data_IF_214137908438
#
_entry.id   IF_214137908438
#
_cell.length_a   1.000
_cell.length_b   1.000
_cell.length_c   1.000
_cell.angle_alpha   90.00
_cell.angle_beta   90.00
_cell.angle_gamma   90.00
#
_symmetry.space_group_name_H-M   'P 1'
#
loop_
_entity.id
_entity.type
_entity.pdbx_description
1 polymer ?
#
# COMPACT_ATOMS: atom_id res chain seq x y z
N UNK A 1 43.00 -48.45 31.21
CA UNK A 1 41.16 -48.20 31.29
C UNK A 1 40.64 -46.80 30.75
N UNK A 2 39.65 -46.31 30.12
CA UNK A 2 39.27 -45.29 29.55
C UNK A 2 39.17 -43.67 30.55
N UNK A 3 39.61 -42.58 29.76
CA UNK A 3 40.08 -41.26 30.41
C UNK A 3 38.51 -40.45 29.78
N UNK A 4 37.57 -40.26 30.73
CA UNK A 4 36.00 -39.34 30.34
C UNK A 4 36.88 -38.22 29.80
N UNK A 5 36.97 -37.72 28.45
CA UNK A 5 36.95 -36.23 28.74
C UNK A 5 35.68 -35.51 28.27
N UNK A 6 35.50 -35.08 29.26
CA UNK A 6 34.13 -34.05 29.43
C UNK A 6 34.39 -32.94 28.74
N UNK A 7 33.93 -33.16 27.29
CA UNK A 7 33.46 -31.78 26.17
C UNK A 7 32.65 -30.82 27.21
N UNK A 8 33.09 -29.56 27.47
CA UNK A 8 32.12 -28.54 27.97
C UNK A 8 31.52 -27.61 26.81
N UNK A 9 30.19 -28.12 26.04
CA UNK A 9 29.74 -27.07 24.99
C UNK A 9 29.39 -25.85 25.54
N UNK A 10 30.07 -24.46 25.80
CA UNK A 10 29.37 -23.52 26.00
C UNK A 10 28.20 -22.88 25.03
N UNK A 11 27.14 -23.21 25.18
CA UNK A 11 26.32 -23.10 24.16
C UNK A 11 26.21 -21.38 24.72
N UNK A 12 26.64 -20.37 23.71
CA UNK A 12 26.35 -19.23 23.23
C UNK A 12 24.65 -18.64 23.16
N UNK A 13 24.57 -18.23 24.55
CA UNK A 13 23.18 -17.26 24.10
C UNK A 13 23.15 -15.84 23.74
N UNK A 14 23.24 -16.13 22.19
CA UNK A 14 22.52 -15.00 21.44
C UNK A 14 21.18 -14.41 21.61
N UNK A 15 21.08 -13.68 22.36
CA UNK A 15 19.91 -12.59 22.59
C UNK A 15 19.37 -12.84 21.44
N UNK A 16 18.49 -13.34 20.68
CA UNK A 16 17.41 -13.44 20.01
C UNK A 16 16.64 -11.81 20.28
N UNK A 17 17.41 -10.55 19.21
CA UNK A 17 16.38 -9.42 19.39
C UNK A 17 15.38 -10.00 18.42
N UNK A 18 14.22 -10.22 18.90
CA UNK A 18 13.15 -10.12 18.41
C UNK A 18 12.75 -8.24 17.98
N UNK A 19 12.67 -8.29 16.38
CA UNK A 19 12.68 -6.82 16.13
C UNK A 19 11.40 -7.56 15.85
N UNK A 20 10.46 -6.57 16.58
CA UNK A 20 8.83 -6.73 16.46
C UNK A 20 8.37 -5.59 15.20
N UNK A 21 8.47 -6.78 13.88
CA UNK A 21 8.73 -6.07 12.46
C UNK A 21 6.68 -5.64 12.81
N UNK A 22 6.80 -3.74 13.08
CA UNK A 22 5.98 -3.02 12.96
C UNK A 22 4.68 -3.29 12.45
N UNK A 23 3.22 -3.71 12.09
CA UNK A 23 2.36 -4.41 11.44
C UNK A 23 2.78 -3.30 10.24
N UNK A 24 2.48 -3.91 8.71
CA UNK A 24 2.31 -2.74 7.51
C UNK A 24 1.06 -1.93 7.70
N UNK A 25 1.08 -0.38 7.52
CA UNK A 25 -0.24 -0.13 7.33
C UNK A 25 -0.98 -0.22 6.61
N UNK A 26 -2.23 -0.31 6.45
CA UNK A 26 -3.10 -0.49 5.54
C UNK A 26 -3.61 0.08 4.77
N UNK A 27 -3.98 0.21 3.98
CA UNK A 27 -4.33 1.31 2.94
C UNK A 27 -6.05 0.93 2.62
N UNK A 28 -6.58 2.12 2.47
CA UNK A 28 -8.20 2.45 1.91
C UNK A 28 -8.24 2.80 0.31
N UNK A 29 -8.94 2.43 -0.39
CA UNK A 29 -9.18 3.36 -1.62
C UNK A 29 -10.18 3.95 -1.71
N UNK A 30 -10.60 4.32 -2.71
CA UNK A 30 -11.51 4.95 -3.17
C UNK A 30 -12.24 5.20 -4.98
N UNK A 31 -13.01 4.89 -5.18
CA UNK A 31 -13.17 5.18 -6.99
C UNK A 31 -14.23 5.91 -7.58
N UNK A 32 -14.30 7.26 -7.91
CA UNK A 32 -15.39 8.01 -8.23
C UNK A 32 -15.25 8.10 -9.80
N UNK A 33 -16.29 7.41 -10.46
CA UNK A 33 -16.70 7.91 -12.05
C UNK A 33 -17.66 8.12 -12.35
N UNK A 34 -17.99 8.84 -13.40
CA UNK A 34 -19.11 9.53 -13.38
C UNK A 34 -19.72 8.32 -14.95
N UNK A 35 -21.31 8.55 -14.74
CA UNK A 35 -21.99 7.06 -15.75
C UNK A 35 -22.51 8.59 -16.31
N UNK A 36 -23.58 8.21 -17.56
CA UNK A 36 -24.34 9.04 -18.10
C UNK A 36 -25.01 10.15 -17.84
N UNK A 37 -25.75 9.92 -16.80
CA UNK A 37 -26.38 10.36 -15.76
C UNK A 37 -26.33 10.50 -14.78
N UNK A 38 -25.11 9.98 -13.95
CA UNK A 38 -24.76 9.56 -12.78
C UNK A 38 -23.69 9.47 -12.12
N UNK A 39 -23.05 9.91 -10.89
CA UNK A 39 -21.88 8.97 -10.16
C UNK A 39 -21.98 8.24 -9.32
N UNK A 40 -20.90 7.33 -9.62
CA UNK A 40 -20.31 5.83 -8.39
C UNK A 40 -19.52 6.59 -7.97
N UNK A 41 -19.53 5.98 -6.61
CA UNK A 41 -18.35 5.31 -5.85
C UNK A 41 -18.30 4.35 -4.91
N UNK A 42 -17.23 3.91 -5.23
CA UNK A 42 -16.83 2.66 -4.34
C UNK A 42 -15.59 2.84 -3.82
N UNK A 43 -15.23 1.95 -2.54
CA UNK A 43 -14.73 2.29 -1.76
C UNK A 43 -14.30 0.66 -0.65
N UNK A 44 -12.90 0.63 -0.98
CA UNK A 44 -12.63 -0.69 0.66
C UNK A 44 -11.02 -0.56 0.94
N UNK A 45 -10.53 -1.82 1.05
CA UNK A 45 -9.38 -1.56 1.53
C UNK A 45 -7.93 -2.04 0.13
N UNK A 46 -7.11 -2.15 0.60
CA UNK A 46 -5.53 -1.85 -0.52
C UNK A 46 -4.56 -2.18 -0.23
N UNK A 47 -4.41 -3.32 -0.72
CA UNK A 47 -2.88 -3.39 -0.65
C UNK A 47 -1.87 -3.12 -1.69
N UNK A 48 -1.00 -2.04 -1.14
CA UNK A 48 -0.49 -0.91 -1.99
C UNK A 48 1.45 -1.41 -1.82
N UNK A 49 2.28 -1.70 -2.95
CA UNK A 49 3.45 -2.26 -2.76
C UNK A 49 4.41 -1.01 -3.78
N UNK A 50 5.22 -0.29 -3.03
CA UNK A 50 5.88 0.45 -4.02
C UNK A 50 7.61 0.29 -3.52
N UNK A 51 8.40 -0.45 -4.81
CA UNK A 51 9.87 -1.14 -4.41
C UNK A 51 10.17 -0.68 -5.64
N UNK A 52 11.62 -0.32 -5.32
CA UNK A 52 12.63 -0.04 -6.27
C UNK A 52 12.09 0.92 -7.74
N UNK A 53 10.82 1.71 -7.37
CA UNK A 53 10.09 2.65 -8.70
C UNK A 53 8.89 1.58 -9.20
N UNK A 54 8.74 0.51 -8.84
CA UNK A 54 7.90 0.00 -9.33
C UNK A 54 6.32 0.26 -8.39
N UNK A 55 5.28 0.41 -8.44
CA UNK A 55 4.09 0.66 -8.29
C UNK A 55 2.88 -0.65 -8.47
N UNK A 56 2.65 -1.29 -7.10
CA UNK A 56 1.12 -2.22 -7.69
C UNK A 56 0.53 -1.61 -6.47
N UNK A 57 -0.73 -1.83 -6.71
CA UNK A 57 -1.96 -2.05 -5.61
C UNK A 57 -3.22 -2.41 -6.22
N UNK A 58 -4.07 -3.73 -5.52
CA UNK A 58 -4.65 -4.48 -5.48
C UNK A 58 -6.10 -3.96 -4.67
N UNK A 59 -7.39 -3.82 -5.29
CA UNK A 59 -8.08 -2.91 -4.52
C UNK A 59 -9.18 -3.90 -4.03
N UNK A 60 -9.94 -4.40 -3.00
CA UNK A 60 -11.63 -4.75 -2.57
C UNK A 60 -12.36 -3.69 -2.34
N UNK A 61 -13.77 -4.10 -2.73
CA UNK A 61 -15.05 -3.12 -1.93
C UNK A 61 -15.61 -3.88 -0.76
N UNK A 62 -15.52 -2.53 0.29
CA UNK A 62 -15.79 -3.15 1.47
C UNK A 62 -16.82 -4.30 1.97
N UNK A 63 -17.86 -4.27 0.83
CA UNK A 63 -19.08 -5.14 0.89
C UNK A 63 -18.18 -6.34 0.52
N UNK A 64 -16.85 -6.70 -0.17
CA UNK A 64 -16.47 -8.27 -0.51
C UNK A 64 -15.07 -7.97 -0.38
N UNK A 65 -14.44 -8.81 0.68
CA UNK A 65 -13.42 -9.09 0.74
C UNK A 65 -12.18 -10.01 -0.07
N UNK A 66 -13.53 -10.97 -0.97
CA UNK A 66 -13.14 -12.11 -1.25
C UNK A 66 -12.52 -12.04 -3.01
N UNK A 67 -13.27 -10.88 -3.42
CA UNK A 67 -12.91 -10.26 -4.67
C UNK A 67 -12.34 -8.85 -5.22
N UNK A 68 -11.32 -9.00 -5.75
CA UNK A 68 -10.26 -7.89 -6.28
C UNK A 68 -10.94 -6.99 -6.88
N UNK A 69 -11.66 -5.77 -7.14
CA UNK A 69 -12.32 -4.90 -8.23
C UNK A 69 -11.37 -4.75 -9.31
N UNK A 70 -9.93 -3.97 -8.29
CA UNK A 70 -9.10 -3.32 -9.38
C UNK A 70 -7.82 -3.70 -9.21
N UNK A 71 -6.86 -4.02 -10.32
CA UNK A 71 -5.22 -4.27 -10.22
C UNK A 71 -4.94 -3.17 -11.12
N UNK A 72 -3.59 -2.47 -10.40
CA UNK A 72 -2.76 -1.21 -10.57
C UNK A 72 -1.64 -1.72 -10.64
N UNK A 73 -0.99 -1.53 -11.98
CA UNK A 73 0.37 -2.04 -12.15
C UNK A 73 1.03 -0.58 -12.69
N UNK A 74 2.33 0.05 -12.56
CA UNK A 74 3.32 0.76 -12.96
C UNK A 74 3.91 1.36 -12.14
N UNK A 75 4.65 2.82 -12.32
CA UNK A 75 5.93 3.31 -11.55
C UNK A 75 5.73 4.19 -11.08
N UNK A 76 6.52 4.78 -9.95
CA UNK A 76 7.35 6.30 -9.55
C UNK A 76 8.25 6.15 -9.77
N UNK A 77 7.63 7.65 -10.39
CA UNK A 77 9.50 8.78 -10.38
C UNK A 77 8.62 10.06 -9.92
N UNK A 78 10.07 10.18 -9.35
CA UNK A 78 9.95 12.20 -8.69
C UNK A 78 8.85 11.96 -7.93
N UNK A 79 7.79 11.55 -6.88
CA UNK A 79 6.77 11.02 -6.56
C UNK A 79 5.19 11.34 -7.34
N UNK A 80 5.44 11.35 -8.62
CA UNK A 80 4.47 11.37 -9.74
C UNK A 80 4.69 9.87 -10.04
N UNK A 81 3.24 8.79 -9.91
CA UNK A 81 2.83 7.40 -10.08
C UNK A 81 2.14 7.44 -11.24
N UNK A 82 2.39 6.55 -12.29
CA UNK A 82 1.50 6.45 -13.66
C UNK A 82 1.65 4.82 -13.35
N UNK A 83 0.02 5.03 -13.44
CA UNK A 83 0.18 2.98 -13.68
C UNK A 83 -1.35 3.01 -14.84
N UNK A 84 -1.04 1.44 -15.00
CA UNK A 84 -2.08 0.89 -16.10
C UNK A 84 -3.44 0.27 -15.08
N UNK A 85 -4.55 0.90 -15.01
CA UNK A 85 -5.62 0.25 -14.23
C UNK A 85 -6.15 -1.32 -14.91
N UNK A 86 -6.12 -2.27 -14.51
CA UNK A 86 -6.87 -3.21 -14.81
C UNK A 86 -8.64 -3.55 -13.81
N UNK A 87 -9.99 -3.35 -14.38
CA UNK A 87 -11.17 -3.47 -13.55
C UNK A 87 -11.40 -5.32 -14.19
N UNK A 88 -10.70 -6.01 -12.94
CA UNK A 88 -11.22 -7.05 -12.73
C UNK A 88 -12.95 -8.09 -13.22
N UNK A 89 -12.99 -9.10 -13.49
CA UNK A 89 -13.91 -9.65 -14.59
C UNK A 89 -15.08 -8.53 -15.30
N UNK A 90 -14.12 -7.67 -15.75
CA UNK A 90 -15.39 -6.69 -16.65
C UNK A 90 -14.53 -7.09 -18.14
N UNK A 91 -14.94 -6.60 -19.68
CA UNK A 91 -15.08 -6.37 -20.55
C UNK A 91 -13.79 -5.06 -20.99
N UNK A 92 -14.26 -3.90 -19.98
CA UNK A 92 -13.50 -2.87 -19.81
C UNK A 92 -11.79 -3.29 -20.17
N UNK A 93 -11.53 -2.14 -21.00
CA UNK A 93 -9.99 -2.21 -21.73
C UNK A 93 -9.10 -1.78 -20.71
N UNK A 94 -8.27 -2.18 -20.08
CA UNK A 94 -7.18 -1.55 -18.93
C UNK A 94 -7.12 -0.23 -19.44
N UNK A 95 -7.25 1.26 -18.66
CA UNK A 95 -6.29 2.54 -18.96
C UNK A 95 -5.09 2.72 -18.02
N UNK A 96 -5.40 3.91 -18.37
CA UNK A 96 -3.66 4.59 -17.66
C UNK A 96 -4.54 5.61 -16.72
N UNK A 97 -3.91 5.94 -15.47
CA UNK A 97 -4.37 7.04 -14.71
C UNK A 97 -2.90 7.38 -14.16
N UNK A 98 -2.38 8.94 -13.63
CA UNK A 98 -1.61 9.11 -13.07
C UNK A 98 -1.85 10.41 -12.15
N UNK A 99 -0.86 10.68 -10.92
CA UNK A 99 -1.05 11.28 -10.08
C UNK A 99 0.11 11.39 -9.36
N UNK A 100 0.15 12.27 -8.35
CA UNK A 100 0.83 12.87 -7.24
C UNK A 100 0.47 12.01 -5.69
N UNK A 101 1.44 10.89 -5.61
CA UNK A 101 1.92 11.17 -3.95
C UNK A 101 2.07 12.00 -2.92
N UNK A 102 1.16 12.42 -2.45
CA UNK A 102 1.51 13.46 -1.11
C UNK A 102 1.30 12.10 0.01
N UNK A 103 2.31 13.33 1.18
CA UNK A 103 2.02 12.85 2.44
C UNK A 103 2.33 14.37 3.57
N UNK A 104 0.95 14.28 4.35
CA UNK A 104 0.65 15.29 4.91
C UNK A 104 1.01 15.06 6.58
N UNK A 105 1.92 15.79 7.38
CA UNK A 105 2.25 15.75 8.70
C UNK A 105 1.59 16.70 9.26
N UNK A 106 1.08 16.41 10.52
CA UNK A 106 0.79 16.65 11.90
C UNK A 106 1.11 16.43 13.40
N UNK A 107 1.26 16.95 14.42
CA UNK A 107 1.14 16.59 15.74
C UNK A 107 0.57 15.40 16.09
N UNK A 108 1.30 14.26 16.31
CA UNK A 108 0.24 12.90 16.51
C UNK A 108 0.02 11.92 15.31
N UNK A 109 0.48 12.51 14.36
CA UNK A 109 0.85 11.60 13.07
C UNK A 109 0.45 11.95 12.06
N UNK A 110 0.07 11.72 10.71
CA UNK A 110 0.17 11.99 9.61
C UNK A 110 -0.41 11.07 8.53
N UNK A 111 -0.66 11.42 6.99
CA UNK A 111 -1.38 10.71 5.76
C UNK A 111 -0.55 10.85 4.67
N UNK A 112 -0.81 9.34 4.22
CA UNK A 112 -0.41 9.38 2.67
C UNK A 112 -1.51 9.63 1.56
N UNK A 113 -1.75 10.01 0.65
CA UNK A 113 -2.49 10.33 -0.14
C UNK A 113 -2.26 10.30 -1.68
N UNK A 114 -2.67 9.02 -2.34
CA UNK A 114 -2.62 9.55 -3.71
C UNK A 114 -3.88 9.42 -4.37
N UNK A 115 -4.38 10.56 -5.51
CA UNK A 115 -5.04 10.73 -6.00
C UNK A 115 -4.36 10.07 -7.15
N UNK A 116 -4.95 9.10 -8.31
CA UNK A 116 -5.07 8.86 -9.87
C UNK A 116 -5.58 9.20 -10.41
N UNK A 117 -6.18 9.69 -11.80
CA UNK A 117 -6.95 10.52 -12.35
C UNK A 117 -6.27 10.41 -13.89
N UNK A 118 -7.33 10.53 -14.73
CA UNK A 118 -7.36 10.54 -16.61
C UNK A 118 -8.06 11.68 -16.90
N UNK A 119 -8.42 11.93 -15.90
CA UNK A 119 -9.59 13.20 -16.64
C UNK A 119 -10.78 13.21 -16.20
N UNK A 120 -11.34 11.86 -16.55
CA UNK A 120 -12.95 11.33 -16.29
C UNK A 120 -12.91 10.90 -14.63
N UNK A 121 -11.92 10.11 -14.60
CA UNK A 121 -12.23 9.25 -13.33
C UNK A 121 -11.25 9.60 -12.46
N UNK A 122 -11.49 9.47 -11.04
CA UNK A 122 -10.57 9.45 -10.21
C UNK A 122 -10.16 8.16 -9.48
N UNK A 123 -8.79 8.01 -8.64
CA UNK A 123 -8.71 6.81 -7.98
C UNK A 123 -7.89 7.13 -6.99
N UNK A 124 -8.55 6.81 -5.80
CA UNK A 124 -7.94 7.64 -4.09
C UNK A 124 -7.63 6.33 -3.81
N UNK A 125 -6.02 6.61 -3.60
CA UNK A 125 -5.73 5.67 -2.20
C UNK A 125 -5.44 6.66 -1.28
N UNK A 126 -5.11 6.11 0.07
CA UNK A 126 -5.14 6.69 1.58
C UNK A 126 -4.68 5.57 2.65
N UNK A 127 -3.67 5.86 3.44
CA UNK A 127 -3.68 5.33 4.97
C UNK A 127 -3.14 6.21 6.23
N UNK A 128 -3.68 6.52 6.91
CA UNK A 128 -2.56 6.64 8.37
C UNK A 128 -1.47 6.32 8.11
N UNK A 129 -0.75 7.11 8.92
CA UNK A 129 0.87 7.35 9.48
C UNK A 129 0.84 7.51 10.90
N UNK A 130 1.24 6.40 11.72
CA UNK A 130 1.31 6.89 13.30
C UNK A 130 2.05 7.86 13.78
N UNK A 131 1.81 7.96 14.70
CA UNK A 131 2.82 9.21 15.94
C UNK A 131 4.39 8.68 15.68
N UNK A 132 5.22 9.52 15.42
CA UNK A 132 6.69 9.24 15.30
C UNK A 132 7.54 8.69 13.89
N UNK A 133 5.99 8.37 12.77
CA UNK A 133 6.95 8.26 11.31
C UNK A 133 6.56 9.69 10.20
N UNK A 134 6.11 10.81 10.99
CA UNK A 134 5.96 11.72 10.30
C UNK A 134 6.25 12.70 11.04
N UNK A 135 7.17 13.68 10.40
CA UNK A 135 7.73 14.95 10.99
C UNK A 135 6.85 16.22 10.37
N UNK A 136 6.31 16.67 11.00
CA UNK A 136 5.57 17.94 10.50
C UNK A 136 6.54 18.92 9.23
N UNK A 137 6.49 19.85 8.52
CA UNK A 137 7.24 21.19 7.95
C UNK A 137 8.45 20.18 7.25
N UNK A 138 8.48 19.37 6.88
CA UNK A 138 9.79 18.63 5.92
C UNK A 138 9.43 18.37 4.89
#
# INVERSE_FOLDING_TARGET
>A
MKRVSSLLVLVSLLPLVTASAQAPLAWSWFRAASAASDWSINKGHADVSMNGGAFTATLWDDSTTNFARLSLKGTVRQGRVTVRVIINNTDVDPFRVSGQLKRVCWEGGGREILFLSDGVGVVGLFREIPSGRCVPGK
#
